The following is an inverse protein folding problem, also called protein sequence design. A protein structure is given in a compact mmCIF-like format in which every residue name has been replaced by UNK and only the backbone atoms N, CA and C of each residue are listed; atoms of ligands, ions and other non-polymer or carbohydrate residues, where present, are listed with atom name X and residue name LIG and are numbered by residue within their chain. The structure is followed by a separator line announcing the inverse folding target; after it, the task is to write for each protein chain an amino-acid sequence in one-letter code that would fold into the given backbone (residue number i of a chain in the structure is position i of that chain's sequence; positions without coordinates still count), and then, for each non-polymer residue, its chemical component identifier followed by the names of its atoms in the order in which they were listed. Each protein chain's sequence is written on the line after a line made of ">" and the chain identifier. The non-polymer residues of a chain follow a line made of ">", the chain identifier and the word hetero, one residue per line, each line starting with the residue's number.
data_IF_268255015418
#
_entry.id   IF_268255015418
#
_cell.length_a   1.000
_cell.length_b   1.000
_cell.length_c   1.000
_cell.angle_alpha   90.00
_cell.angle_beta   90.00
_cell.angle_gamma   90.00
#
_symmetry.space_group_name_H-M   'P 1'
#
loop_
_entity.id
_entity.type
_entity.pdbx_description
1 polymer ?
#
# COMPACT_ATOMS: atom_id res chain seq x y z
N UNK A 1 7.51 -11.71 -18.45
CA UNK A 1 7.31 -11.54 -17.18
C UNK A 1 8.24 -10.48 -16.44
N UNK A 2 8.39 -9.57 -16.26
CA UNK A 2 8.87 -8.76 -15.78
C UNK A 2 9.85 -9.22 -14.34
N UNK A 3 10.99 -9.55 -14.60
CA UNK A 3 11.56 -10.31 -12.39
C UNK A 3 11.42 -9.23 -11.71
N UNK A 4 11.23 -9.60 -10.16
CA UNK A 4 10.67 -8.53 -9.39
C UNK A 4 11.66 -7.52 -8.72
N UNK A 5 13.55 -8.66 -9.12
CA UNK A 5 14.73 -7.33 -8.33
C UNK A 5 14.76 -6.69 -9.87
N UNK A 6 14.22 -6.89 -10.87
CA UNK A 6 14.39 -5.97 -12.21
C UNK A 6 13.28 -4.97 -11.76
N UNK A 7 12.09 -4.96 -11.54
CA UNK A 7 11.11 -4.04 -10.75
C UNK A 7 11.67 -3.43 -9.77
N UNK A 8 12.11 -3.93 -8.72
CA UNK A 8 12.80 -2.92 -7.78
C UNK A 8 13.71 -2.18 -8.31
N UNK A 9 14.63 -2.49 -8.72
CA UNK A 9 15.94 -1.63 -9.14
C UNK A 9 15.09 -0.55 -10.01
N UNK A 10 14.13 -0.20 -10.98
CA UNK A 10 13.76 0.31 -11.55
C UNK A 10 12.84 1.53 -10.95
N UNK A 11 11.68 0.96 -9.91
CA UNK A 11 11.69 1.65 -8.77
C UNK A 11 11.97 2.54 -7.70
N UNK A 12 13.20 1.83 -7.64
CA UNK A 12 14.72 2.72 -6.49
C UNK A 12 15.08 4.05 -7.24
N UNK A 13 14.81 3.84 -9.15
CA UNK A 13 15.89 4.66 -9.95
C UNK A 13 15.09 6.03 -10.14
N UNK A 14 14.85 7.21 -10.15
CA UNK A 14 14.53 8.06 -10.43
C UNK A 14 14.22 8.45 -11.64
N UNK A 15 14.59 8.05 -12.84
CA UNK A 15 14.07 8.49 -14.30
C UNK A 15 13.20 7.15 -14.62
N UNK A 16 13.66 5.69 -14.02
CA UNK A 16 12.35 4.72 -14.64
C UNK A 16 11.09 4.18 -13.06
N UNK A 17 11.68 5.25 -12.24
CA UNK A 17 10.12 5.32 -10.85
C UNK A 17 8.70 5.49 -11.52
N UNK A 18 8.63 6.49 -12.45
CA UNK A 18 7.27 6.51 -12.73
C UNK A 18 6.69 5.33 -13.37
N UNK A 19 6.93 5.05 -14.27
CA UNK A 19 7.15 3.71 -15.34
C UNK A 19 6.67 2.56 -14.26
N UNK A 20 7.85 2.47 -13.45
CA UNK A 20 7.81 1.54 -13.02
C UNK A 20 6.67 0.82 -11.68
N UNK A 21 6.27 2.06 -11.37
CA UNK A 21 5.24 2.78 -10.72
C UNK A 21 4.19 1.67 -10.97
N UNK A 22 3.55 2.38 -12.19
CA UNK A 22 2.26 2.21 -13.16
C UNK A 22 2.36 0.14 -13.28
N UNK A 23 3.69 -0.03 -13.25
CA UNK A 23 3.28 -1.83 -13.03
C UNK A 23 3.39 -2.03 -12.31
N UNK A 24 3.68 -2.09 -10.78
CA UNK A 24 4.08 -2.25 -9.68
C UNK A 24 2.03 -1.97 -9.40
N UNK A 25 1.70 -1.00 -9.35
CA UNK A 25 0.20 -0.86 -9.30
C UNK A 25 -0.96 -1.54 -10.18
N UNK A 26 -0.51 -2.14 -11.43
CA UNK A 26 -1.22 -3.20 -11.67
C UNK A 26 -0.92 -3.95 -12.03
N UNK A 27 0.15 -5.10 -11.45
CA UNK A 27 0.42 -6.16 -10.64
C UNK A 27 -0.44 -6.54 -9.22
N UNK A 28 -0.10 -5.29 -8.59
CA UNK A 28 -0.44 -5.56 -7.24
C UNK A 28 -1.91 -5.33 -6.42
N UNK A 29 -2.70 -3.96 -7.65
CA UNK A 29 -4.15 -3.43 -7.10
C UNK A 29 -5.35 -4.42 -6.71
N UNK A 30 -5.52 -5.11 -7.61
CA UNK A 30 -6.26 -5.89 -6.58
C UNK A 30 -6.31 -6.52 -5.99
N UNK A 31 -4.94 -7.58 -5.94
CA UNK A 31 -4.61 -8.03 -4.16
C UNK A 31 -4.52 -7.73 -3.30
N UNK A 32 -4.07 -6.22 -3.41
CA UNK A 32 -4.14 -5.44 -2.31
C UNK A 32 -5.34 -4.49 -1.39
N UNK A 33 -6.15 -4.90 -2.61
CA UNK A 33 -7.93 -4.37 -2.56
C UNK A 33 -8.73 -5.17 -1.64
N UNK A 34 -8.26 -6.88 -2.01
CA UNK A 34 -9.46 -7.38 -1.67
C UNK A 34 -8.40 -7.97 0.10
N UNK A 35 -7.48 -7.14 0.11
CA UNK A 35 -6.76 -7.68 1.48
C UNK A 35 -7.22 -6.95 2.23
N UNK A 36 -7.09 -5.16 1.89
CA UNK A 36 -7.59 -4.14 2.44
C UNK A 36 -9.40 -3.74 2.82
N UNK A 37 -10.34 -5.00 1.98
CA UNK A 37 -11.30 -4.75 1.95
C UNK A 37 -11.88 -6.02 2.80
N UNK A 38 -11.05 -7.01 3.51
CA UNK A 38 -11.00 -8.06 4.55
C UNK A 38 -10.84 -7.00 5.88
N UNK A 39 -10.19 -5.92 6.15
CA UNK A 39 -10.05 -5.10 7.19
C UNK A 39 -10.85 -4.38 7.30
N UNK A 40 -11.11 -3.33 6.59
CA UNK A 40 -11.88 -2.19 6.70
C UNK A 40 -13.24 -3.06 5.95
N UNK A 41 -14.38 -1.87 6.70
CA UNK A 41 -15.97 -2.93 5.76
C UNK A 41 -16.71 -2.16 4.72
N UNK A 42 -16.37 -1.02 4.51
CA UNK A 42 -17.24 -0.32 3.30
C UNK A 42 -15.93 -0.05 2.40
N UNK A 43 -16.44 0.21 0.77
CA UNK A 43 -16.02 0.35 -0.23
C UNK A 43 -14.76 1.65 -0.31
N UNK A 44 -15.46 2.44 0.46
CA UNK A 44 -15.11 4.09 -0.09
C UNK A 44 -13.83 3.45 1.10
N UNK A 45 -13.40 3.18 2.35
CA UNK A 45 -12.04 3.13 3.08
C UNK A 45 -11.32 2.23 2.50
N UNK A 46 -11.51 0.99 1.53
CA UNK A 46 -11.09 0.62 1.00
C UNK A 46 -9.59 1.04 -0.68
N UNK A 47 -10.63 2.51 -0.68
CA UNK A 47 -10.54 2.83 -1.96
C UNK A 47 -8.90 3.68 -1.33
N UNK A 48 -9.84 4.62 -0.50
CA UNK A 48 -8.66 4.98 0.28
C UNK A 48 -7.37 5.21 0.64
N UNK A 49 -7.77 3.73 1.41
CA UNK A 49 -6.24 2.98 2.55
C UNK A 49 -5.58 2.46 1.09
N UNK A 50 -5.71 1.78 0.06
CA UNK A 50 -5.54 1.47 -0.97
C UNK A 50 -4.50 2.32 -1.64
N UNK A 51 -5.32 3.52 -2.45
CA UNK A 51 -4.31 4.93 -2.46
C UNK A 51 -3.32 5.72 -1.72
N UNK A 52 -3.48 5.23 -0.61
CA UNK A 52 -2.44 5.63 1.07
C UNK A 52 -1.50 4.72 1.08
N UNK A 53 -1.83 3.34 0.96
CA UNK A 53 -0.92 2.68 0.41
C UNK A 53 0.14 2.92 -0.56
N UNK A 54 -0.22 2.93 -1.85
CA UNK A 54 0.51 3.16 -2.63
C UNK A 54 1.21 4.58 -2.86
N UNK A 55 0.96 5.47 -2.48
CA UNK A 55 1.52 6.76 -1.99
C UNK A 55 2.89 6.19 -1.07
N UNK A 56 2.51 5.64 0.28
CA UNK A 56 3.66 5.63 1.27
C UNK A 56 4.82 4.22 0.66
N UNK A 57 4.44 3.53 -0.24
CA UNK A 57 5.00 2.37 -1.26
C UNK A 57 6.12 3.48 -2.39
N UNK A 58 5.37 4.20 -2.71
CA UNK A 58 6.25 5.22 -3.55
C UNK A 58 7.67 5.97 -2.73
N UNK A 59 6.94 6.44 -1.83
CA UNK A 59 7.54 7.69 -0.94
C UNK A 59 9.25 6.71 -0.02
N UNK A 60 8.83 5.71 0.16
CA UNK A 60 9.02 4.64 1.01
C UNK A 60 10.35 3.79 0.21
N UNK A 61 10.29 3.04 -1.22
CA UNK A 61 10.87 2.15 -1.69
C UNK A 61 12.42 2.28 -2.33
N UNK A 62 12.73 3.97 -2.12
CA UNK A 62 14.50 3.60 -1.55
C UNK A 62 15.00 2.82 -0.61
N UNK A 63 14.07 2.53 0.49
CA UNK A 63 14.14 1.94 1.80
C UNK A 63 13.88 0.85 1.69
N UNK A 64 13.40 0.02 0.56
CA UNK A 64 13.52 -1.33 0.45
C UNK A 64 14.70 -2.23 -0.09
N UNK A 65 15.37 -3.02 1.12
CA UNK A 65 16.31 -3.74 1.25
C UNK A 65 15.95 -4.83 0.40
N UNK A 66 14.99 -5.47 -0.18
CA UNK A 66 14.86 -6.69 -0.12
C UNK A 66 15.11 -7.78 0.14
N UNK A 67 14.98 -7.55 1.75
CA UNK A 67 15.06 -8.57 2.67
C UNK A 67 13.68 -9.44 2.65
N UNK A 68 12.27 -9.26 1.97
CA UNK A 68 11.76 -9.80 1.99
C UNK A 68 10.94 -9.57 0.17
N UNK A 69 9.96 -10.69 0.08
CA UNK A 69 9.21 -10.30 -1.39
C UNK A 69 8.38 -9.02 -1.09
N UNK A 70 8.57 -7.83 -2.20
CA UNK A 70 8.08 -6.26 -2.53
C UNK A 70 6.70 -6.79 -2.13
N UNK A 71 5.76 -7.64 -2.36
CA UNK A 71 4.19 -8.13 -2.05
C UNK A 71 4.01 -8.26 -0.74
N UNK A 72 4.88 -8.90 -0.25
CA UNK A 72 4.97 -8.92 1.46
C UNK A 72 5.32 -7.64 2.14
N UNK A 73 5.85 -6.94 1.78
CA UNK A 73 6.46 -5.74 2.43
C UNK A 73 5.14 -4.63 2.06
N UNK A 74 4.83 -4.47 0.69
CA UNK A 74 3.43 -3.33 0.48
C UNK A 74 2.16 -4.28 1.56
N UNK A 75 2.01 -5.81 1.77
CA UNK A 75 0.93 -6.10 2.56
C UNK A 75 1.13 -5.70 4.23
N UNK A 76 2.21 -5.63 4.84
CA UNK A 76 2.70 -4.58 6.18
C UNK A 76 1.73 -3.50 5.74
N UNK A 77 2.43 -2.46 4.86
CA UNK A 77 2.64 -1.36 4.86
C UNK A 77 0.69 -1.25 4.64
N UNK A 78 -0.25 -1.85 3.40
CA UNK A 78 -1.73 -1.84 3.76
C UNK A 78 -2.37 -1.99 4.81
N UNK A 79 -2.19 -3.20 6.02
CA UNK A 79 -2.31 -3.55 6.85
C UNK A 79 -2.20 -2.49 7.75
N UNK A 80 -1.01 -2.26 8.46
CA UNK A 80 -0.45 -0.64 8.88
C UNK A 80 -1.39 0.49 8.16
N UNK A 81 -1.77 0.78 7.11
CA UNK A 81 -2.63 1.89 6.73
C UNK A 81 -4.66 1.62 7.14
N UNK A 82 -5.41 0.33 7.22
CA UNK A 82 -6.33 -0.03 7.18
C UNK A 82 -6.41 -0.09 9.06
N UNK A 83 -5.46 -0.08 9.62
CA UNK A 83 -5.33 -0.28 11.20
C UNK A 83 -5.79 1.09 12.01
N UNK A 84 -4.51 2.08 11.00
CA UNK A 84 -4.92 3.75 11.36
C UNK A 84 -6.27 4.18 11.38
N UNK A 85 -6.16 3.63 9.95
CA UNK A 85 -8.21 3.94 9.54
C UNK A 85 -8.91 3.75 10.72
N UNK A 86 -9.12 2.63 11.20
CA UNK A 86 -10.06 1.65 12.10
C UNK A 86 -9.92 2.61 13.43
N UNK A 87 -8.74 2.59 13.96
CA UNK A 87 -8.59 3.58 15.19
C UNK A 87 -8.51 5.27 15.10
N UNK A 88 -8.42 5.77 13.84
CA UNK A 88 -8.86 6.87 13.57
C UNK A 88 -10.71 6.94 14.13
N UNK A 89 -11.28 6.09 13.11
CA UNK A 89 -12.23 6.08 13.32
C UNK A 89 -13.02 5.95 14.42
N UNK A 90 -12.66 4.88 15.06
CA UNK A 90 -13.22 4.45 16.52
C UNK A 90 -12.80 6.19 17.69
N UNK A 91 -11.77 6.79 17.74
CA UNK A 91 -11.62 7.39 18.12
C UNK A 91 -12.36 9.12 17.89
N UNK A 92 -13.01 9.19 16.24
CA UNK A 92 -13.94 10.03 16.15
C UNK A 92 -15.13 9.47 16.81
N UNK A 93 -15.97 8.58 17.01
CA UNK A 93 -16.84 7.79 17.49
C UNK A 93 -16.97 8.41 19.18
N UNK A 94 -15.95 8.03 19.96
CA UNK A 94 -15.59 8.47 21.05
C UNK A 94 -15.68 9.78 21.57
N UNK A 95 -15.72 10.70 20.74
CA UNK A 95 -15.68 12.41 21.05
C UNK A 95 -16.79 12.51 20.65
N UNK A 96 -18.22 12.08 20.12
CA UNK A 96 -18.85 12.77 19.68
C UNK A 96 -19.90 11.92 20.93
N UNK A 97 -19.56 10.89 21.43
CA UNK A 97 -20.30 10.41 22.70
C UNK A 97 -20.18 10.96 23.79
N UNK A 98 -19.22 12.22 24.23
CA UNK A 98 -19.08 12.93 25.38
C UNK A 98 -19.94 14.44 25.52
#
# INVERSE_FOLDING_TARGET
>A
MIAEETLVKDLQHPESRSKAFEVLVDLYKQRLYWHIRRIVLNHEDADDVLQNTFIKVYKNIEGFKGESKLFSWMYRIATNESLTLLKTKARKLDIGNG
#
